data_IF_576299016417
#
_entry.id   IF_576299016417
#
_cell.length_a   1.000
_cell.length_b   1.000
_cell.length_c   1.000
_cell.angle_alpha   90.00
_cell.angle_beta   90.00
_cell.angle_gamma   90.00
#
_symmetry.space_group_name_H-M   'P 1'
#
loop_
_entity.id
_entity.type
_entity.pdbx_description
1 polymer ?
#
# COMPACT_ATOMS: atom_id res chain seq x y z
N UNK A 1 15.13 -15.74 -25.44
CA UNK A 1 14.03 -15.19 -25.28
C UNK A 1 13.22 -15.99 -24.23
N UNK A 2 11.87 -17.16 -25.06
CA UNK A 2 10.76 -17.84 -23.94
C UNK A 2 11.78 -18.62 -22.99
N UNK A 3 12.72 -19.76 -23.42
CA UNK A 3 13.48 -20.10 -22.46
C UNK A 3 14.45 -19.59 -21.11
N UNK A 4 14.85 -18.25 -21.55
CA UNK A 4 15.05 -17.80 -20.40
C UNK A 4 14.42 -16.87 -19.68
N UNK A 5 13.10 -16.52 -20.30
CA UNK A 5 11.96 -16.38 -19.28
C UNK A 5 11.46 -17.64 -18.25
N UNK A 6 11.50 -18.43 -18.72
CA UNK A 6 10.87 -20.21 -18.08
C UNK A 6 12.02 -20.65 -17.24
N UNK A 7 13.46 -19.97 -17.03
CA UNK A 7 14.01 -20.69 -16.25
C UNK A 7 14.44 -19.22 -15.36
N UNK A 8 14.06 -17.83 -15.39
CA UNK A 8 14.26 -17.34 -14.53
C UNK A 8 12.69 -17.24 -13.81
N UNK A 9 11.45 -17.53 -14.23
CA UNK A 9 10.43 -17.52 -13.32
C UNK A 9 10.49 -18.92 -12.88
N UNK A 10 10.84 -19.93 -13.34
CA UNK A 10 11.41 -21.55 -12.53
C UNK A 10 12.17 -20.99 -11.42
N UNK A 11 13.36 -20.57 -11.70
CA UNK A 11 14.23 -19.87 -10.62
C UNK A 11 13.49 -19.19 -9.02
N UNK A 12 12.66 -18.24 -9.85
CA UNK A 12 12.13 -17.32 -9.26
C UNK A 12 10.75 -18.59 -7.93
N UNK A 13 10.26 -18.96 -8.63
CA UNK A 13 8.92 -20.06 -8.14
C UNK A 13 9.77 -20.89 -7.22
N UNK A 14 10.85 -21.48 -7.59
CA UNK A 14 11.59 -22.09 -6.35
C UNK A 14 12.09 -21.77 -5.25
N UNK A 15 12.66 -20.04 -5.14
CA UNK A 15 13.04 -19.31 -4.41
C UNK A 15 11.93 -18.68 -3.75
N UNK A 16 11.10 -18.55 -4.16
CA UNK A 16 9.81 -17.93 -3.36
C UNK A 16 9.34 -19.52 -2.55
N UNK A 17 9.44 -20.90 -2.88
CA UNK A 17 8.83 -21.82 -2.29
C UNK A 17 10.11 -22.09 -1.06
N UNK A 18 11.67 -22.24 -1.25
CA UNK A 18 12.43 -21.95 -0.02
C UNK A 18 12.69 -20.94 0.59
N UNK A 19 11.76 -19.59 0.21
CA UNK A 19 12.19 -18.71 1.02
C UNK A 19 11.16 -18.97 2.42
N UNK A 20 10.68 -19.56 2.48
CA UNK A 20 9.09 -20.12 4.07
C UNK A 20 10.38 -20.65 4.60
N UNK A 21 11.14 -21.47 3.91
CA UNK A 21 11.83 -22.70 4.53
C UNK A 21 13.15 -21.88 5.62
N UNK A 22 13.95 -21.05 4.43
CA UNK A 22 15.13 -20.25 5.01
C UNK A 22 14.41 -18.85 5.97
N UNK A 23 13.32 -18.48 5.89
CA UNK A 23 12.83 -17.07 6.62
C UNK A 23 13.15 -17.93 7.92
N UNK A 24 13.11 -18.67 8.49
CA UNK A 24 13.31 -19.69 10.20
C UNK A 24 14.66 -19.11 10.59
N UNK A 25 15.60 -19.25 9.69
CA UNK A 25 17.13 -19.09 9.99
C UNK A 25 18.29 -17.77 10.02
N UNK A 26 17.08 -16.54 9.07
CA UNK A 26 17.79 -15.49 8.90
C UNK A 26 16.60 -14.35 9.63
N UNK A 27 17.28 -13.07 9.93
CA UNK A 27 16.04 -11.90 10.20
C UNK A 27 16.39 -11.08 8.96
N UNK A 28 16.05 -10.78 7.71
CA UNK A 28 16.13 -10.79 6.63
C UNK A 28 14.57 -10.71 6.49
N UNK A 29 14.19 -9.66 5.52
CA UNK A 29 12.73 -9.32 5.20
C UNK A 29 12.59 -10.06 3.99
N UNK A 30 11.31 -10.65 3.49
CA UNK A 30 11.36 -10.99 2.03
C UNK A 30 11.67 -10.52 0.85
N UNK A 31 11.17 -9.07 1.24
CA UNK A 31 11.53 -8.24 -0.15
C UNK A 31 12.95 -7.58 -0.39
N UNK A 32 14.03 -7.71 0.55
CA UNK A 32 15.56 -7.77 0.54
C UNK A 32 15.79 -8.83 -0.42
N UNK A 33 15.22 -10.32 -0.04
CA UNK A 33 15.75 -11.25 -0.74
C UNK A 33 15.46 -11.30 -1.88
N UNK A 34 14.11 -10.44 -2.56
CA UNK A 34 13.56 -11.02 -3.64
C UNK A 34 14.14 -9.10 -4.77
N UNK A 35 14.83 -8.17 -3.97
CA UNK A 35 15.54 -7.28 -4.67
C UNK A 35 16.93 -7.80 -4.88
N UNK A 36 17.84 -8.48 -3.82
CA UNK A 36 19.05 -9.34 -3.84
C UNK A 36 18.90 -10.21 -5.00
N UNK A 37 17.79 -10.95 -5.19
CA UNK A 37 17.77 -11.67 -6.54
C UNK A 37 17.79 -11.12 -7.66
N UNK A 38 16.85 -9.69 -7.63
CA UNK A 38 16.54 -9.03 -8.96
C UNK A 38 18.34 -8.46 -9.23
N UNK A 39 18.67 -8.41 -8.23
CA UNK A 39 19.99 -7.37 -8.44
C UNK A 39 20.80 -8.61 -9.03
N UNK A 40 21.33 -9.49 -8.74
CA UNK A 40 21.89 -10.70 -8.84
C UNK A 40 21.24 -11.17 -10.63
N UNK A 41 19.92 -11.06 -10.84
CA UNK A 41 19.83 -11.50 -12.43
C UNK A 41 19.97 -10.57 -12.78
N UNK A 42 20.13 -9.40 -12.70
CA UNK A 42 20.37 -8.00 -13.56
C UNK A 42 21.62 -8.03 -14.27
N UNK A 43 21.83 -6.96 -14.94
CA UNK A 43 22.95 -6.84 -16.20
C UNK A 43 24.28 -7.40 -14.98
N UNK A 44 24.53 -6.34 -13.99
CA UNK A 44 25.98 -6.38 -13.15
C UNK A 44 25.99 -7.87 -12.73
N UNK A 45 24.79 -8.71 -12.58
CA UNK A 45 24.90 -10.28 -12.14
C UNK A 45 25.12 -11.23 -13.34
N UNK A 46 24.03 -12.03 -13.44
CA UNK A 46 23.66 -13.11 -14.60
C UNK A 46 23.33 -12.55 -15.76
N UNK A 47 22.98 -10.77 -15.79
CA UNK A 47 22.67 -10.23 -16.83
C UNK A 47 21.24 -11.27 -17.71
N UNK A 48 20.20 -11.91 -17.06
CA UNK A 48 19.34 -12.84 -17.89
C UNK A 48 18.15 -11.88 -17.62
N UNK A 49 17.62 -10.60 -16.54
CA UNK A 49 17.06 -9.45 -16.77
C UNK A 49 17.35 -8.18 -17.74
N UNK A 50 17.29 -7.88 -18.44
CA UNK A 50 18.05 -6.41 -18.78
C UNK A 50 16.73 -5.50 -19.32
N UNK A 51 16.58 -4.89 -17.97
CA UNK A 51 15.53 -3.77 -18.06
C UNK A 51 16.42 -2.46 -18.36
N UNK A 52 15.34 -1.33 -19.08
CA UNK A 52 16.33 -0.17 -19.31
C UNK A 52 14.65 0.72 -18.83
N UNK A 53 15.43 1.95 -17.73
CA UNK A 53 14.54 2.69 -17.10
C UNK A 53 13.71 3.37 -17.95
N UNK A 54 14.22 3.87 -19.13
CA UNK A 54 13.49 5.11 -19.75
C UNK A 54 12.92 3.86 -20.98
N UNK A 55 13.42 3.14 -21.45
CA UNK A 55 12.66 2.42 -22.58
C UNK A 55 11.25 1.51 -22.41
N UNK A 56 11.84 1.23 -21.08
CA UNK A 56 10.75 -0.14 -20.64
C UNK A 56 9.59 0.58 -19.97
N UNK A 57 9.90 1.67 -19.39
CA UNK A 57 8.88 2.84 -18.68
C UNK A 57 7.72 2.09 -18.49
N UNK A 58 6.99 2.22 -19.75
CA UNK A 58 5.51 1.84 -19.90
C UNK A 58 5.05 0.58 -19.49
N UNK A 59 6.07 -0.49 -19.83
CA UNK A 59 5.76 -1.85 -18.81
C UNK A 59 6.28 -1.66 -17.57
N UNK A 60 6.88 -0.67 -16.92
CA UNK A 60 7.33 -0.53 -15.60
C UNK A 60 6.05 -0.02 -15.20
N UNK A 61 5.47 1.20 -15.66
CA UNK A 61 4.53 1.87 -15.54
C UNK A 61 3.08 1.09 -14.75
N UNK A 62 2.76 0.01 -15.90
CA UNK A 62 1.69 -0.76 -16.28
C UNK A 62 1.74 -2.03 -14.62
N UNK A 63 3.12 -2.57 -14.77
CA UNK A 63 3.13 -3.46 -13.63
C UNK A 63 3.15 -3.18 -12.28
N UNK A 64 4.07 -2.07 -11.93
CA UNK A 64 3.88 -1.21 -10.68
C UNK A 64 2.32 -0.61 -10.35
N UNK A 65 1.44 -0.26 -11.56
CA UNK A 65 0.27 0.13 -11.23
C UNK A 65 -0.97 -0.86 -10.59
N UNK A 66 -0.30 -1.91 -11.33
CA UNK A 66 -0.96 -3.00 -11.33
C UNK A 66 -0.62 -3.57 -9.83
N UNK A 67 0.20 -3.77 -8.99
CA UNK A 67 0.70 -4.16 -7.94
C UNK A 67 0.59 -3.01 -6.50
N UNK A 68 0.20 -1.58 -7.63
CA UNK A 68 -0.15 -0.72 -6.24
C UNK A 68 -1.91 -0.82 -6.08
N UNK A 69 -2.93 -1.23 -7.14
CA UNK A 69 -3.79 -0.89 -6.87
C UNK A 69 -4.22 -2.66 -6.24
N UNK A 70 -3.36 -3.84 -6.38
CA UNK A 70 -3.85 -4.75 -5.50
C UNK A 70 -3.26 -4.38 -4.01
N UNK A 71 -2.34 -3.43 -3.60
CA UNK A 71 -2.32 -3.19 -2.66
C UNK A 71 -3.03 -2.47 -1.70
N UNK A 72 -3.29 -1.09 -2.54
CA UNK A 72 -3.91 -0.37 -1.76
C UNK A 72 -5.83 -1.32 -1.21
N UNK A 73 -6.15 -1.85 -2.41
CA UNK A 73 -7.43 -2.55 -2.19
C UNK A 73 -7.48 -3.37 -0.69
N UNK A 74 -6.27 -4.50 -0.77
CA UNK A 74 -5.40 -4.90 0.39
C UNK A 74 -5.88 -4.15 1.91
N UNK A 75 -5.22 -3.41 1.72
CA UNK A 75 -5.12 -1.89 2.87
C UNK A 75 -6.52 -1.39 3.06
N UNK A 76 -7.00 -1.43 2.49
CA UNK A 76 -8.53 -1.36 2.64
C UNK A 76 -9.65 -2.44 3.13
N UNK A 77 -9.11 -3.39 2.80
CA UNK A 77 -9.93 -4.37 3.30
C UNK A 77 -9.10 -4.61 4.88
N UNK A 78 -8.06 -4.34 5.18
CA UNK A 78 -7.34 -5.04 6.37
C UNK A 78 -8.24 -4.07 7.47
N UNK A 79 -8.72 -2.52 7.00
CA UNK A 79 -9.15 -1.68 7.85
C UNK A 79 -10.57 -1.76 8.26
N UNK A 80 -10.31 -2.36 9.71
CA UNK A 80 -12.08 -3.23 9.97
C UNK A 80 -12.60 -1.87 11.15
N UNK A 81 -11.99 -1.06 11.42
CA UNK A 81 -12.45 -0.06 12.53
C UNK A 81 -13.18 1.12 12.32
N UNK A 82 -14.49 1.24 13.50
CA UNK A 82 -15.55 2.58 11.98
C UNK A 82 -15.03 3.96 12.06
N UNK A 83 -15.50 4.06 11.12
CA UNK A 83 -14.68 5.42 10.68
C UNK A 83 -15.11 6.91 11.30
N UNK A 84 -15.87 6.73 12.86
CA UNK A 84 -16.14 7.58 13.98
C UNK A 84 -15.01 7.33 14.60
N UNK A 85 -14.03 5.91 14.19
CA UNK A 85 -13.34 6.02 15.84
C UNK A 85 -12.12 6.59 15.67
N UNK A 86 -11.59 7.21 17.10
CA UNK A 86 -10.45 7.98 17.06
C UNK A 86 -9.25 7.82 16.70
N UNK A 87 -9.13 6.13 16.52
CA UNK A 87 -8.12 5.99 15.81
C UNK A 87 -7.37 6.02 14.90
N UNK A 88 -8.34 6.81 14.09
CA UNK A 88 -7.95 7.42 12.34
C UNK A 88 -7.28 8.62 12.15
N UNK A 89 -7.56 9.30 13.63
CA UNK A 89 -6.77 10.47 13.43
C UNK A 89 -5.08 10.16 13.36
N UNK A 90 -4.84 9.51 14.12
CA UNK A 90 -3.50 8.90 13.60
C UNK A 90 -2.95 8.87 11.75
N UNK A 91 -3.23 7.88 11.53
CA UNK A 91 -2.89 7.83 9.85
C UNK A 91 -3.56 8.83 8.76
N UNK A 92 -4.45 9.41 9.17
CA UNK A 92 -5.18 10.39 8.25
C UNK A 92 -3.78 11.81 8.54
N UNK A 93 -3.51 12.07 9.76
CA UNK A 93 -2.54 13.24 10.21
C UNK A 93 -1.27 12.79 9.28
N UNK A 94 -1.10 11.23 9.36
CA UNK A 94 0.45 11.12 9.22
C UNK A 94 0.36 11.07 7.45
N UNK A 95 -0.77 10.61 6.74
CA UNK A 95 -0.63 10.48 5.33
C UNK A 95 -1.40 12.15 4.86
N UNK A 96 -1.45 13.16 5.80
CA UNK A 96 -1.65 13.93 5.19
C UNK A 96 -0.47 15.11 5.62
N UNK A 97 -0.56 15.90 6.37
CA UNK A 97 0.54 16.20 6.86
C UNK A 97 2.34 16.42 7.25
N UNK A 98 2.37 15.28 8.06
CA UNK A 98 3.53 14.20 7.90
C UNK A 98 4.18 13.79 6.43
N UNK A 99 3.34 13.64 5.12
CA UNK A 99 3.50 14.01 3.72
C UNK A 99 4.36 14.78 3.07
N UNK A 100 3.10 16.00 4.02
CA UNK A 100 3.40 17.49 2.98
C UNK A 100 4.78 17.62 3.80
N UNK A 101 4.95 17.75 5.30
CA UNK A 101 6.27 18.05 5.76
C UNK A 101 7.48 17.31 5.09
N UNK A 102 7.16 16.24 4.63
CA UNK A 102 8.40 15.31 3.68
C UNK A 102 8.45 15.92 2.81
N UNK A 103 7.62 16.29 1.78
CA UNK A 103 7.82 16.44 0.81
C UNK A 103 8.46 18.18 0.49
N UNK A 104 8.23 18.89 1.83
CA UNK A 104 8.68 20.58 1.60
C UNK A 104 10.09 20.40 2.03
N UNK A 105 10.52 19.34 3.03
CA UNK A 105 11.53 18.95 3.23
C UNK A 105 12.67 18.31 2.80
N UNK A 106 12.30 17.63 2.25
CA UNK A 106 13.06 16.49 0.51
C UNK A 106 13.03 17.37 -0.49
N UNK A 107 11.94 18.63 -0.76
CA UNK A 107 12.15 19.49 -2.00
C UNK A 107 12.99 20.61 -1.82
N UNK A 108 13.58 21.19 -0.46
CA UNK A 108 14.66 21.84 0.10
C UNK A 108 15.94 20.77 0.05
N UNK A 109 15.93 19.70 0.53
CA UNK A 109 16.86 18.63 -0.12
C UNK A 109 17.01 18.62 -1.49
N UNK A 110 16.65 18.74 -2.21
CA UNK A 110 16.94 18.37 -4.18
C UNK A 110 17.35 19.63 -4.43
N UNK A 111 16.61 20.72 -4.18
CA UNK A 111 16.53 22.14 -4.60
C UNK A 111 18.65 22.32 -3.79
N UNK A 112 18.54 22.31 -2.83
CA UNK A 112 20.32 22.43 -1.92
C UNK A 112 21.09 20.72 -2.81
N UNK A 113 20.86 20.18 -3.38
CA UNK A 113 21.70 19.47 -4.23
C UNK A 113 21.39 20.22 -5.49
N UNK A 114 21.18 20.95 -5.84
CA UNK A 114 21.18 21.24 -7.38
C UNK A 114 19.93 20.98 -8.65
N UNK A 115 18.90 20.76 -7.38
CA UNK A 115 17.66 20.35 -8.62
C UNK A 115 16.99 21.51 -9.01
N UNK A 116 16.07 21.51 -10.14
CA UNK A 116 15.13 22.72 -10.12
C UNK A 116 13.96 22.30 -9.27
N UNK A 117 13.38 23.59 -8.89
CA UNK A 117 11.91 23.50 -8.14
C UNK A 117 11.21 22.17 -8.40
N UNK A 118 10.60 22.08 -10.17
CA UNK A 118 9.94 20.78 -10.53
C UNK A 118 10.84 19.79 -10.54
N UNK A 119 12.08 19.30 -10.14
CA UNK A 119 12.73 18.22 -10.08
C UNK A 119 12.50 18.07 -9.04
N UNK A 120 13.20 18.69 -8.12
CA UNK A 120 13.01 18.50 -6.63
C UNK A 120 11.16 17.87 -5.95
N UNK A 121 10.61 18.48 -6.40
CA UNK A 121 9.22 18.68 -6.08
C UNK A 121 8.66 17.22 -6.57
N UNK A 122 9.08 16.63 -7.32
CA UNK A 122 9.21 15.53 -8.26
C UNK A 122 9.97 14.26 -7.47
N UNK A 123 10.58 14.50 -7.24
CA UNK A 123 11.59 13.83 -6.44
C UNK A 123 10.92 13.47 -4.91
N UNK A 124 10.66 14.56 -4.26
CA UNK A 124 9.77 14.77 -3.09
C UNK A 124 8.36 14.00 -3.11
N UNK A 125 7.85 14.15 -3.78
CA UNK A 125 6.40 13.75 -3.93
C UNK A 125 6.47 12.16 -4.53
N UNK A 126 7.58 11.52 -5.10
CA UNK A 126 7.64 10.03 -5.40
C UNK A 126 8.19 9.27 -4.22
N UNK A 127 9.47 10.17 -3.29
CA UNK A 127 9.31 9.53 -2.59
C UNK A 127 8.79 9.68 -0.92
N UNK A 128 7.80 10.50 -0.83
CA UNK A 128 6.78 10.92 0.56
C UNK A 128 5.90 9.94 0.95
N UNK A 129 5.58 8.62 -0.15
CA UNK A 129 4.54 7.84 -0.10
C UNK A 129 5.23 6.75 0.53
N UNK A 130 4.55 6.22 1.81
CA UNK A 130 5.00 4.95 2.16
C UNK A 130 4.39 3.78 1.71
N UNK A 131 5.26 2.78 1.36
CA UNK A 131 4.69 1.56 0.63
C UNK A 131 4.17 0.51 1.37
N UNK A 132 2.92 0.17 1.94
CA UNK A 132 2.06 -0.66 2.58
C UNK A 132 2.80 -2.33 2.43
N UNK A 133 3.11 -2.96 1.21
CA UNK A 133 3.11 -3.43 0.24
C UNK A 133 4.59 -4.62 1.32
N UNK A 134 5.44 -3.84 1.34
CA UNK A 134 6.56 -3.86 1.54
C UNK A 134 7.13 -4.00 3.30
N UNK A 135 6.19 -3.87 3.99
CA UNK A 135 5.67 -3.84 5.44
C UNK A 135 5.51 -4.82 6.55
N UNK A 136 4.31 -5.94 5.03
CA UNK A 136 4.06 -6.45 5.56
C UNK A 136 3.85 -7.43 7.12
N UNK A 137 5.31 -7.67 7.05
CA UNK A 137 5.36 -8.25 9.07
C UNK A 137 5.30 -6.92 10.10
N UNK A 138 5.08 -6.06 9.76
CA UNK A 138 4.26 -4.66 10.58
C UNK A 138 2.87 -4.03 10.27
N UNK A 139 2.37 -4.68 9.32
CA UNK A 139 0.77 -4.33 9.33
C UNK A 139 -0.05 -4.76 10.43
N UNK A 140 -1.34 -4.41 10.64
CA UNK A 140 -2.24 -5.30 10.88
C UNK A 140 -2.27 -6.91 10.47
N UNK A 141 -1.84 -8.33 11.20
CA UNK A 141 -1.43 -9.03 10.91
C UNK A 141 -2.19 -10.00 11.08
N UNK A 142 -3.51 -10.00 11.88
CA UNK A 142 -4.97 -10.45 11.64
C UNK A 142 -6.34 -9.84 12.37
N UNK A 143 -7.72 -9.54 11.66
CA UNK A 143 -8.98 -9.04 11.72
C UNK A 143 -9.24 -8.76 13.65
N UNK A 144 -8.72 -9.51 14.29
CA UNK A 144 -8.29 -9.12 16.10
C UNK A 144 -7.30 -8.48 16.57
N UNK A 145 -6.21 -7.66 15.72
CA UNK A 145 -5.20 -6.88 15.86
C UNK A 145 -5.65 -5.18 16.42
N UNK A 146 -5.93 -5.73 17.54
CA UNK A 146 -6.14 -4.11 18.00
C UNK A 146 -5.08 -3.18 18.54
N UNK A 147 -3.66 -3.25 17.86
CA UNK A 147 -2.64 -2.46 17.87
C UNK A 147 -2.61 -1.20 17.29
N UNK A 148 -3.53 -0.09 18.07
CA UNK A 148 -3.33 1.09 17.41
C UNK A 148 -2.19 1.51 16.55
N UNK A 149 -1.06 1.28 16.75
CA UNK A 149 0.40 1.26 15.96
C UNK A 149 0.37 0.51 14.42
N UNK A 150 -0.09 -0.51 14.41
CA UNK A 150 -0.05 -1.47 13.70
C UNK A 150 -1.20 -1.01 12.13
N UNK A 151 -2.49 -0.82 12.93
CA UNK A 151 -3.50 0.03 12.53
C UNK A 151 -2.81 1.44 11.79
N UNK A 152 -2.59 2.62 12.98
CA UNK A 152 -1.85 3.42 12.09
C UNK A 152 -0.92 3.17 11.08
N UNK A 153 0.26 2.66 10.98
CA UNK A 153 1.00 2.23 9.69
C UNK A 153 -0.07 2.02 8.86
N UNK A 154 -0.57 0.41 8.66
CA UNK A 154 -1.72 0.24 7.53
C UNK A 154 -2.18 1.08 7.27
N UNK A 155 -2.77 2.26 7.65
CA UNK A 155 -3.66 3.44 6.91
C UNK A 155 -2.76 4.28 6.61
N UNK A 156 -1.49 4.85 7.25
CA UNK A 156 -0.98 5.34 6.44
C UNK A 156 -0.39 5.31 5.39
N UNK A 157 0.15 4.29 5.00
CA UNK A 157 0.39 3.45 3.80
C UNK A 157 -0.24 3.66 2.39
N UNK A 158 -1.70 3.03 3.13
CA UNK A 158 -3.11 2.90 2.17
C UNK A 158 -2.72 4.52 1.93
N UNK A 159 -3.51 5.95 2.49
CA UNK A 159 -3.54 7.00 2.12
C UNK A 159 -2.59 7.88 1.82
N UNK A 160 -1.52 7.61 2.07
CA UNK A 160 -0.07 8.11 1.68
C UNK A 160 -0.20 8.02 -0.18
N UNK A 161 0.11 6.38 -0.11
CA UNK A 161 0.33 6.07 -1.73
C UNK A 161 -1.38 6.44 -2.55
N UNK A 162 -2.59 6.38 -1.97
CA UNK A 162 -3.34 7.21 -2.80
C UNK A 162 -3.55 9.12 -2.83
N UNK A 163 -2.83 9.60 -1.90
CA UNK A 163 -2.32 11.15 -1.79
C UNK A 163 -1.37 11.59 -2.53
N UNK A 164 -0.14 11.04 -3.12
CA UNK A 164 0.75 11.95 -3.56
C UNK A 164 0.63 12.57 -5.03
N UNK A 165 -0.46 11.71 -5.84
CA UNK A 165 -0.63 12.17 -6.73
C UNK A 165 -0.46 13.39 -7.16
N UNK A 166 -1.60 14.36 -6.33
CA UNK A 166 -2.17 15.28 -6.71
C UNK A 166 -0.28 16.25 -7.01
N UNK A 167 0.67 16.02 -5.90
CA UNK A 167 1.64 16.78 -5.31
C UNK A 167 2.66 15.97 -6.89
N UNK A 168 2.54 15.03 -7.57
CA UNK A 168 3.33 14.60 -8.66
C UNK A 168 2.93 15.53 -10.02
N UNK A 169 1.40 15.52 -10.19
CA UNK A 169 1.04 16.42 -11.03
C UNK A 169 1.33 17.95 -10.90
N UNK A 170 1.35 18.42 -9.95
CA UNK A 170 2.09 19.86 -9.52
C UNK A 170 3.77 19.95 -10.04
N UNK A 171 4.30 18.73 -9.87
CA UNK A 171 5.83 18.74 -10.56
C UNK A 171 5.73 18.72 -11.96
N UNK A 172 4.71 17.96 -12.11
CA UNK A 172 4.84 17.53 -13.64
C UNK A 172 4.22 18.95 -14.42
N UNK A 173 3.20 19.61 -13.88
CA UNK A 173 3.56 21.46 -14.10
C UNK A 173 4.28 22.21 -13.82
N UNK A 174 4.80 22.66 -13.12
CA UNK A 174 6.63 23.14 -12.37
C UNK A 174 7.13 22.87 -13.58
N UNK A 175 7.06 21.17 -14.46
CA UNK A 175 7.99 21.22 -15.44
C UNK A 175 7.70 21.52 -16.80
N UNK A 176 6.45 22.49 -16.76
CA UNK A 176 5.69 22.62 -18.18
C UNK A 176 4.84 21.71 -18.76
N UNK A 177 4.65 19.88 -17.76
CA UNK A 177 4.45 18.96 -18.51
C UNK A 177 2.78 19.07 -18.69
N UNK A 178 2.40 19.64 -17.62
CA UNK A 178 0.94 19.52 -16.94
C UNK A 178 0.53 21.23 -17.36
N UNK A 179 -0.98 21.77 -17.70
CA UNK A 179 -1.52 22.65 -17.24
C UNK A 179 -1.98 23.03 -15.68
N UNK A 180 -1.88 23.92 -15.03
CA UNK A 180 -1.96 24.04 -13.60
C UNK A 180 -3.10 25.14 -13.95
N UNK A 181 -3.25 25.56 -15.16
CA UNK A 181 -4.69 26.46 -15.27
C UNK A 181 -4.16 27.83 -14.75
N UNK A 182 -4.72 29.24 -14.65
CA UNK A 182 -4.40 29.87 -14.64
C UNK A 182 -4.20 30.33 -13.00
N UNK A 183 -2.97 30.64 -11.96
CA UNK A 183 -2.97 30.80 -11.08
C UNK A 183 -3.13 29.41 -10.21
N UNK A 184 -2.65 28.13 -10.87
CA UNK A 184 -3.21 27.12 -10.31
C UNK A 184 -4.61 26.49 -9.94
N UNK A 185 -5.25 27.15 -10.10
CA UNK A 185 -6.52 26.59 -9.97
C UNK A 185 -7.04 25.84 -10.50
N UNK A 186 -6.69 25.20 -11.86
CA UNK A 186 -6.66 24.02 -12.02
C UNK A 186 -6.19 23.16 -11.12
N UNK A 187 -4.93 22.83 -10.68
CA UNK A 187 -4.85 21.66 -10.23
C UNK A 187 -5.13 21.67 -8.41
N UNK A 188 -5.76 22.80 -8.09
CA UNK A 188 -6.49 23.17 -6.82
C UNK A 188 -8.03 22.33 -7.33
N UNK A 189 -8.49 22.66 -8.30
CA UNK A 189 -10.03 22.12 -8.02
C UNK A 189 -10.36 20.79 -8.61
N UNK A 190 -9.47 20.42 -9.73
CA UNK A 190 -9.20 19.66 -10.39
C UNK A 190 -8.44 17.97 -10.02
N UNK A 191 -6.91 18.91 -10.14
CA UNK A 191 -6.61 17.35 -9.43
C UNK A 191 -6.10 17.49 -8.01
N UNK A 192 -6.68 18.01 -7.17
CA UNK A 192 -6.75 18.41 -5.95
C UNK A 192 -7.71 17.19 -5.30
N UNK A 193 -8.67 18.57 -5.65
CA UNK A 193 -10.09 18.16 -4.62
C UNK A 193 -11.17 17.32 -5.25
N UNK A 194 -11.53 18.01 -6.50
CA UNK A 194 -12.25 16.70 -7.40
C UNK A 194 -11.44 15.33 -7.41
N UNK A 195 -10.40 15.34 -7.94
CA UNK A 195 -9.57 13.83 -8.05
C UNK A 195 -10.21 13.53 -6.63
N UNK A 196 -9.82 13.54 -5.11
CA UNK A 196 -9.75 13.11 -4.35
C UNK A 196 -11.12 12.78 -3.70
N UNK A 197 -12.03 13.86 -4.17
CA UNK A 197 -13.29 13.45 -3.58
C UNK A 197 -14.31 12.44 -3.81
N UNK A 198 -13.72 13.05 -5.55
CA UNK A 198 -14.40 11.77 -6.30
C UNK A 198 -14.10 10.23 -6.20
N UNK A 199 -12.46 10.42 -6.15
CA UNK A 199 -11.84 8.85 -6.02
C UNK A 199 -12.57 8.37 -4.75
N UNK A 200 -12.64 8.85 -3.97
CA UNK A 200 -13.32 8.44 -2.83
C UNK A 200 -15.21 7.94 -2.39
N UNK A 201 -15.87 8.90 -3.40
CA UNK A 201 -16.76 8.44 -2.98
C UNK A 201 -17.11 7.74 -4.36
N UNK A 202 -16.32 7.77 -5.58
CA UNK A 202 -16.93 6.59 -6.44
C UNK A 202 -16.60 5.36 -5.66
N UNK A 203 -15.26 5.29 -4.83
CA UNK A 203 -14.84 3.68 -4.37
C UNK A 203 -15.46 3.33 -3.74
N UNK A 204 -16.45 4.16 -2.81
CA UNK A 204 -16.98 3.68 -1.48
C UNK A 204 -18.56 3.58 -2.34
N UNK A 205 -19.11 4.14 -2.89
CA UNK A 205 -20.01 3.34 -3.56
C UNK A 205 -19.86 2.09 -4.41
N UNK A 206 -19.07 1.92 -5.37
CA UNK A 206 -19.18 0.40 -5.97
C UNK A 206 -18.73 -0.20 -5.48
N UNK A 207 -17.66 -0.18 -3.88
CA UNK A 207 -17.82 -1.12 -2.91
C UNK A 207 -18.68 -1.79 -1.77
N UNK A 208 -19.65 -0.90 -1.66
CA UNK A 208 -21.07 -1.11 -1.19
C UNK A 208 -21.84 -1.57 -2.17
N UNK A 209 -22.34 -1.84 -3.21
CA UNK A 209 -23.35 -2.06 -4.52
C UNK A 209 -22.54 -2.51 -4.89
N UNK A 210 -21.14 -3.45 -4.60
CA UNK A 210 -20.80 -4.95 -4.95
C UNK A 210 -21.04 -5.42 -3.72
N UNK A 211 -20.33 -5.35 -2.94
CA UNK A 211 -21.21 -5.74 -1.15
C UNK A 211 -22.71 -6.23 -1.00
N UNK A 212 -23.63 -5.19 -1.66
CA UNK A 212 -24.68 -5.32 -1.37
C UNK A 212 -25.13 -6.66 -2.88
N UNK A 213 -24.72 -6.26 -4.04
CA UNK A 213 -24.99 -7.70 -4.79
C UNK A 213 -24.86 -9.04 -4.29
N UNK A 214 -23.52 -9.27 -4.05
CA UNK A 214 -22.76 -9.96 -3.72
C UNK A 214 -24.30 -10.83 -2.64
N UNK A 215 -23.82 -9.84 -1.71
CA UNK A 215 -24.75 -11.09 -0.46
C UNK A 215 -26.69 -10.98 -0.97
N UNK A 216 -26.95 -10.14 -1.90
CA UNK A 216 -28.44 -10.68 -2.46
C UNK A 216 -28.26 -11.61 -3.44
N UNK A 217 -27.44 -12.32 -4.11
CA UNK A 217 -27.15 -13.09 -5.14
C UNK A 217 -27.01 -14.60 -4.47
N UNK A 218 -26.66 -14.53 -2.76
CA UNK A 218 -26.06 -15.69 -1.90
C UNK A 218 -27.19 -16.07 -1.48
N UNK A 219 -27.98 -14.91 -0.81
CA UNK A 219 -29.31 -15.23 0.07
C UNK A 219 -30.17 -15.90 -1.25
N UNK A 220 -30.31 -15.34 -2.09
CA UNK A 220 -31.14 -15.59 -3.26
C UNK A 220 -31.52 -16.93 -4.04
N UNK A 221 -30.13 -17.36 -4.27
CA UNK A 221 -29.71 -18.30 -5.34
C UNK A 221 -29.22 -19.67 -5.04
N UNK A 222 -28.66 -19.32 -3.70
CA UNK A 222 -27.67 -20.64 -3.10
C UNK A 222 -26.92 -21.15 -3.77
N UNK A 223 -26.19 -20.29 -4.59
CA UNK A 223 -24.64 -20.51 -5.40
C UNK A 223 -24.20 -20.34 -4.49
N UNK A 224 -23.06 -21.38 -4.67
CA UNK A 224 -21.43 -21.41 -3.89
C UNK A 224 -20.80 -20.74 -5.10
N UNK A 225 -20.47 -19.66 -4.90
CA UNK A 225 -19.45 -18.80 -5.74
C UNK A 225 -18.21 -19.61 -5.25
N UNK A 226 -17.20 -19.74 -6.32
CA UNK A 226 -16.02 -20.34 -6.23
C UNK A 226 -15.21 -19.68 -7.10
N UNK A 227 -15.40 -18.22 -7.39
CA UNK A 227 -15.23 -17.01 -8.60
C UNK A 227 -14.93 -15.82 -7.41
N UNK A 228 -15.13 -16.37 -6.18
CA UNK A 228 -14.52 -14.46 -5.34
C UNK A 228 -13.40 -13.81 -5.59
N UNK A 229 -12.51 -14.49 -6.07
CA UNK A 229 -11.11 -14.07 -6.22
C UNK A 229 -11.98 -13.37 -8.06
N UNK A 230 -12.14 -14.02 -9.06
CA UNK A 230 -12.63 -13.13 -10.19
C UNK A 230 -13.42 -11.87 -10.02
N UNK A 231 -14.17 -11.96 -9.22
CA UNK A 231 -15.35 -10.75 -8.54
C UNK A 231 -13.90 -9.66 -8.23
N UNK A 232 -12.99 -9.97 -7.34
CA UNK A 232 -12.46 -9.22 -6.46
C UNK A 232 -11.50 -8.57 -7.71
N UNK A 233 -11.00 -9.68 -8.63
CA UNK A 233 -10.31 -8.62 -9.49
C UNK A 233 -11.42 -7.63 -10.35
N UNK A 234 -12.44 -7.82 -10.81
CA UNK A 234 -13.53 -7.50 -11.46
C UNK A 234 -14.02 -6.40 -10.97
N UNK A 235 -13.66 -5.87 -9.84
CA UNK A 235 -13.83 -5.11 -8.63
C UNK A 235 -12.98 -3.77 -8.64
N UNK A 236 -11.85 -4.38 -8.66
CA UNK A 236 -10.22 -3.54 -8.98
C UNK A 236 -10.51 -2.86 -9.79
N UNK A 237 -10.49 -3.28 -11.25
CA UNK A 237 -10.47 -3.05 -12.71
C UNK A 237 -12.00 -2.09 -12.68
N UNK A 238 -12.53 -2.57 -12.29
CA UNK A 238 -13.89 -1.52 -12.81
C UNK A 238 -14.02 -0.57 -12.03
N UNK A 239 -13.55 -0.12 -10.78
CA UNK A 239 -13.36 0.99 -9.57
C UNK A 239 -12.71 1.57 -10.31
N UNK A 240 -11.26 1.18 -10.93
CA UNK A 240 -10.59 2.14 -11.33
C UNK A 240 -10.83 2.31 -12.96
N UNK A 241 -11.07 1.73 -13.48
CA UNK A 241 -11.29 2.34 -14.69
C UNK A 241 -12.47 3.31 -14.92
N UNK A 242 -13.85 3.19 -13.84
CA UNK A 242 -14.50 4.31 -14.09
C UNK A 242 -13.67 5.27 -13.34
N UNK A 243 -12.70 5.43 -12.44
CA UNK A 243 -12.41 6.75 -11.46
C UNK A 243 -11.39 7.15 -12.78
N UNK A 244 -10.88 6.41 -13.49
CA UNK A 244 -9.85 7.38 -14.93
C UNK A 244 -10.91 8.39 -15.53
N UNK A 245 -12.11 7.31 -15.85
CA UNK A 245 -13.18 7.66 -16.73
C UNK A 245 -13.77 9.53 -16.89
N UNK A 246 -13.72 9.56 -15.27
CA UNK A 246 -14.65 10.64 -14.35
C UNK A 246 -13.00 11.70 -14.27
N UNK A 247 -11.90 11.14 -14.32
CA UNK A 247 -11.14 12.04 -14.37
C UNK A 247 -10.49 11.86 -12.52
N UNK A 248 -10.73 11.29 -11.92
CA UNK A 248 -10.46 10.87 -10.69
C UNK A 248 -9.56 9.93 -10.45
N UNK A 249 -9.34 9.85 -8.83
CA UNK A 249 -8.17 9.69 -8.35
C UNK A 249 -8.04 7.91 -7.96
N UNK A 250 -8.24 7.10 -8.98
CA UNK A 250 -8.13 5.61 -9.02
C UNK A 250 -7.60 4.80 -7.98
N UNK A 251 -5.95 5.04 -7.47
CA UNK A 251 -5.86 4.22 -6.23
C UNK A 251 -6.50 4.62 -4.98
N UNK A 252 -7.08 5.92 -4.93
CA UNK A 252 -7.66 6.11 -3.37
C UNK A 252 -9.05 5.46 -3.72
N UNK A 253 -9.87 5.51 -5.37
CA UNK A 253 -11.11 5.08 -5.49
C UNK A 253 -11.34 3.51 -4.91
N UNK A 254 -10.04 2.57 -5.76
CA UNK A 254 -10.16 0.91 -5.39
C UNK A 254 -9.70 1.14 -3.46
N UNK A 255 -9.09 1.81 -3.53
CA UNK A 255 -8.45 1.77 -1.69
C UNK A 255 -10.04 2.20 -0.79
N UNK A 256 -10.86 3.14 -1.36
CA UNK A 256 -12.36 3.04 -0.57
C UNK A 256 -13.43 2.19 -1.14
N UNK A 257 -13.01 1.28 -1.80
CA UNK A 257 -13.93 0.35 -2.14
C UNK A 257 -13.60 -1.03 -1.10
N UNK A 258 -12.32 -1.22 -1.60
CA UNK A 258 -12.04 -2.23 -0.32
C UNK A 258 -12.58 -1.71 1.35
N UNK A 259 -12.04 -0.55 1.83
CA UNK A 259 -12.28 0.12 2.70
C UNK A 259 -13.82 -0.13 3.15
N UNK A 260 -15.24 -0.01 2.19
CA UNK A 260 -16.55 -0.02 2.28
C UNK A 260 -16.64 -1.20 1.98
N UNK A 261 -16.39 -2.36 1.66
CA UNK A 261 -16.43 -3.70 1.86
C UNK A 261 -16.47 -4.37 3.24
N UNK A 262 -15.35 -3.42 3.61
CA UNK A 262 -14.89 -4.15 4.96
C UNK A 262 -15.68 -3.63 6.30
N UNK A 263 -16.12 -2.11 6.00
CA UNK A 263 -17.33 -1.29 6.46
C UNK A 263 -18.62 -2.10 6.92
N UNK A 264 -18.89 -2.70 5.83
CA UNK A 264 -20.29 -3.45 5.28
C UNK A 264 -19.93 -4.70 5.86
N UNK A 265 -19.31 -5.32 6.10
CA UNK A 265 -19.11 -7.00 6.57
C UNK A 265 -19.01 -6.64 7.93
N UNK A 266 -18.52 -5.30 8.41
CA UNK A 266 -18.58 -5.58 9.96
C UNK A 266 -20.10 -5.18 10.06
N UNK A 267 -21.08 -3.88 9.85
CA UNK A 267 -21.66 -3.61 10.13
C UNK A 267 -22.61 -4.70 10.02
N UNK A 268 -23.07 -5.55 8.87
CA UNK A 268 -23.81 -6.85 8.65
C UNK A 268 -23.58 -7.91 9.80
N UNK A 269 -22.43 -8.09 10.09
CA UNK A 269 -21.86 -9.06 11.39
C UNK A 269 -22.39 -8.25 12.97
N UNK A 270 -22.34 -7.28 12.87
CA UNK A 270 -22.88 -6.44 14.49
C UNK A 270 -24.31 -6.58 14.02
N UNK A 271 -24.94 -6.43 13.31
CA UNK A 271 -26.60 -6.60 13.34
C UNK A 271 -27.19 -7.82 13.56
N UNK A 272 -26.58 -8.87 13.08
CA UNK A 272 -26.90 -9.95 13.00
C UNK A 272 -26.65 -11.12 14.64
N UNK A 273 -25.38 -10.44 15.01
CA UNK A 273 -24.95 -10.48 16.61
C UNK A 273 -25.68 -9.75 17.80
N UNK A 274 -26.39 -8.92 17.29
CA UNK A 274 -27.47 -8.50 18.41
C UNK A 274 -28.52 -9.16 18.30
N UNK A 275 -29.14 -9.74 17.13
CA UNK A 275 -30.18 -10.02 17.05
C UNK A 275 -30.19 -11.34 17.47
N UNK A 276 -29.18 -12.12 17.70
CA UNK A 276 -28.67 -13.46 18.23
C UNK A 276 -29.25 -13.55 19.26
N UNK A 277 -28.28 -12.07 20.01
CA UNK A 277 -28.70 -11.99 21.81
C UNK A 277 -29.37 -11.59 22.17
N UNK A 278 -30.38 -10.51 21.52
CA UNK A 278 -32.16 -10.89 21.97
C UNK A 278 -32.92 -11.85 21.77
N UNK A 279 -32.72 -12.41 20.71
CA UNK A 279 -33.36 -14.16 20.95
C UNK A 279 -32.75 -14.70 21.79
N UNK A 280 -31.63 -14.85 21.97
CA UNK A 280 -31.35 -15.73 23.39
C UNK A 280 -31.58 -15.59 24.49
N UNK A 281 -31.61 -14.23 25.04
CA UNK A 281 -32.50 -13.52 26.04
C UNK A 281 -33.75 -13.60 25.94
N UNK A 282 -34.31 -13.45 25.14
CA UNK A 282 -35.49 -13.31 25.17
C UNK A 282 -36.10 -15.05 25.00
N UNK A 283 -35.22 -16.21 24.92
CA UNK A 283 -35.57 -17.63 25.04
C UNK A 283 -35.48 -18.32 26.76
N UNK A 284 -36.68 -18.78 27.39
CA UNK A 284 -36.49 -19.02 28.95
C UNK A 284 -35.32 -20.21 28.72
N UNK A 285 -34.77 -20.74 30.00
CA UNK A 285 -33.81 -21.70 30.09
C UNK A 285 -34.04 -22.94 29.89
N UNK A 286 -35.68 -23.85 29.50
CA UNK A 286 -35.99 -25.02 29.87
C UNK A 286 -36.83 -25.98 28.64
N UNK A 287 -35.74 -25.02 27.40
CA UNK A 287 -36.75 -26.07 26.18
C UNK A 287 -35.20 -26.84 26.16
N UNK A 288 -34.87 -27.81 26.25
CA UNK A 288 -34.01 -29.11 25.91
C UNK A 288 -32.89 -28.97 24.31
N UNK A 289 -31.73 -28.79 24.86
CA UNK A 289 -30.41 -28.79 24.34
C UNK A 289 -30.56 -30.33 23.01
N UNK A 290 -31.37 -30.16 21.95
CA UNK A 290 -31.33 -30.97 20.85
C UNK A 290 -31.64 -30.26 19.65
N UNK A 291 -30.90 -30.66 19.00
CA UNK A 291 -30.94 -30.36 17.41
C UNK A 291 -30.21 -28.64 16.75
N UNK A 292 -28.86 -28.47 16.91
CA UNK A 292 -28.14 -27.28 16.69
C UNK A 292 -28.00 -28.69 15.18
N UNK A 293 -28.55 -28.96 14.35
CA UNK A 293 -28.48 -29.16 13.01
C UNK A 293 -27.11 -28.83 12.35
N UNK A 294 -26.62 -29.47 10.92
CA UNK A 294 -25.64 -28.73 9.82
C UNK A 294 -26.04 -26.99 9.66
N UNK A 295 -27.53 -26.66 9.60
CA UNK A 295 -27.77 -25.63 8.62
C UNK A 295 -27.45 -24.24 9.49
N UNK A 296 -26.47 -24.61 11.10
CA UNK A 296 -25.48 -23.51 11.39
C UNK A 296 -24.95 -22.81 10.11
N UNK A 297 -24.17 -23.35 9.71
CA UNK A 297 -23.11 -22.72 8.72
C UNK A 297 -23.92 -22.08 7.84
N UNK A 298 -24.99 -21.60 7.50
CA UNK A 298 -26.09 -20.79 6.39
C UNK A 298 -26.69 -19.32 7.08
N UNK A 299 -25.82 -18.86 7.77
CA UNK A 299 -26.45 -17.51 8.76
C UNK A 299 -26.00 -16.44 7.61
N UNK A 300 -26.74 -15.21 7.00
CA UNK A 300 -26.23 -14.41 6.24
C UNK A 300 -24.78 -13.69 6.99
N UNK A 301 -24.71 -13.12 8.18
CA UNK A 301 -23.87 -12.68 8.75
C UNK A 301 -22.35 -13.58 8.77
N UNK A 302 -22.59 -14.77 8.45
CA UNK A 302 -21.66 -15.85 8.01
C UNK A 302 -20.61 -15.87 6.51
N UNK A 303 -21.48 -15.50 6.13
CA UNK A 303 -21.77 -14.86 4.08
C UNK A 303 -20.83 -14.11 3.67
N UNK A 304 -21.05 -12.60 4.48
CA UNK A 304 -20.49 -11.52 4.48
C UNK A 304 -18.99 -11.72 5.00
N UNK A 305 -18.77 -11.84 6.19
CA UNK A 305 -17.16 -12.51 6.63
C UNK A 305 -16.72 -13.58 5.94
N UNK A 306 -17.43 -14.39 5.44
CA UNK A 306 -16.40 -15.44 4.38
C UNK A 306 -16.27 -15.24 3.45
N UNK A 307 -16.79 -13.99 2.74
CA UNK A 307 -16.89 -13.59 1.28
C UNK A 307 -15.22 -12.34 1.86
N UNK A 308 -15.63 -11.45 2.63
CA UNK A 308 -14.17 -10.75 2.67
C UNK A 308 -13.35 -11.07 3.14
N UNK A 309 -13.08 -12.14 3.98
CA UNK A 309 -11.89 -13.16 4.41
C UNK A 309 -11.52 -13.66 2.92
N UNK A 310 -12.31 -14.56 2.24
CA UNK A 310 -11.54 -15.39 0.85
C UNK A 310 -11.29 -14.56 0.02
N UNK A 311 -12.04 -12.93 0.08
CA UNK A 311 -11.63 -11.86 -1.07
C UNK A 311 -9.83 -11.23 -0.55
N UNK A 312 -10.23 -10.99 0.81
CA UNK A 312 -8.74 -10.76 1.44
C UNK A 312 -7.39 -11.92 1.39
N UNK A 313 -7.73 -12.81 1.50
CA UNK A 313 -6.58 -14.27 1.51
C UNK A 313 -6.06 -13.69 -0.36
N UNK A 314 -7.09 -14.28 -1.04
CA UNK A 314 -6.82 -13.90 -2.36
C UNK A 314 -5.99 -12.76 -3.07
N UNK A 315 -6.44 -11.62 -2.14
CA UNK A 315 -5.70 -10.32 -2.61
C UNK A 315 -4.41 -10.27 -2.01
N UNK A 316 -4.12 -10.75 -0.56
CA UNK A 316 -2.86 -11.07 -0.18
C UNK A 316 -2.14 -11.70 -0.99
N UNK A 317 -2.60 -13.22 -1.65
CA UNK A 317 -1.83 -13.68 -2.38
C UNK A 317 -1.11 -13.25 -3.77
N UNK A 318 -1.92 -12.35 -4.48
CA UNK A 318 -1.76 -11.25 -5.29
C UNK A 318 -0.75 -10.38 -4.84
N UNK A 319 -0.86 -9.50 -3.58
CA UNK A 319 0.11 -8.65 -3.71
C UNK A 319 1.83 -9.29 -2.99
N UNK A 320 1.91 -10.20 -2.87
CA UNK A 320 2.90 -11.34 -2.76
C UNK A 320 3.46 -11.09 -4.01
N UNK A 321 2.58 -12.19 -4.88
CA UNK A 321 3.42 -11.93 -6.54
C UNK A 321 3.83 -10.94 -6.97
N UNK A 322 2.76 -9.70 -7.01
CA UNK A 322 3.20 -8.69 -7.47
C UNK A 322 4.41 -7.88 -6.39
N UNK A 323 4.69 -7.94 -5.28
CA UNK A 323 5.67 -7.39 -4.19
C UNK A 323 6.86 -8.23 -5.40
N UNK A 324 6.87 -9.53 -5.59
CA UNK A 324 7.89 -10.22 -5.81
C UNK A 324 8.62 -9.83 -7.48
N UNK A 325 7.54 -9.55 -7.73
CA UNK A 325 7.72 -9.40 -9.44
C UNK A 325 8.38 -7.91 -9.61
N UNK A 326 8.38 -6.72 -8.80
CA UNK A 326 8.40 -5.69 -8.56
C UNK A 326 9.47 -5.65 -8.07
N UNK A 327 9.94 -6.19 -6.84
CA UNK A 327 11.15 -6.04 -6.32
C UNK A 327 12.57 -6.58 -7.01
N UNK A 328 11.83 -7.82 -7.98
CA UNK A 328 12.93 -8.63 -8.46
C UNK A 328 13.29 -6.98 -9.71
N UNK A 329 12.26 -6.20 -10.50
CA UNK A 329 12.50 -5.35 -11.37
C UNK A 329 13.58 -4.05 -11.23
N UNK A 330 13.38 -3.79 -9.80
CA UNK A 330 13.72 -2.83 -9.11
C UNK A 330 15.40 -3.25 -8.64
N UNK A 331 15.15 -4.47 -8.22
CA UNK A 331 16.89 -4.99 -8.16
C UNK A 331 17.47 -5.10 -9.20
N UNK A 332 16.83 -5.53 -10.50
CA UNK A 332 17.73 -5.44 -11.76
C UNK A 332 17.75 -4.43 -12.25
N UNK A 333 17.08 -3.10 -12.06
CA UNK A 333 17.43 -1.69 -12.53
C UNK A 333 18.85 -1.11 -11.39
N UNK A 334 18.79 -2.07 -10.22
CA UNK A 334 20.42 -1.80 -9.44
C UNK A 334 21.81 -1.33 -10.25
N UNK A 335 22.85 -0.58 -9.99
CA UNK A 335 23.72 -0.39 -10.03
C UNK A 335 24.64 -0.07 -9.04
N UNK A 336 26.05 -0.33 -8.95
CA UNK A 336 26.86 0.45 -7.96
C UNK A 336 26.49 1.90 -8.21
N UNK A 337 26.26 2.37 -9.62
CA UNK A 337 26.38 3.91 -10.13
C UNK A 337 24.72 4.77 -8.95
N UNK A 338 24.19 4.31 -8.90
CA UNK A 338 23.15 4.24 -8.30
C UNK A 338 23.17 4.65 -7.11
N UNK A 339 24.53 3.93 -6.46
CA UNK A 339 24.53 4.86 -5.14
C UNK A 339 25.91 6.19 -4.84
N UNK A 340 25.46 6.97 -6.02
CA UNK A 340 26.27 8.24 -5.87
C UNK A 340 26.33 9.46 -4.67
N UNK A 341 26.82 10.47 -4.94
CA UNK A 341 26.87 11.02 -3.97
C UNK A 341 26.07 12.17 -3.58
N UNK A 342 24.65 12.04 -4.94
CA UNK A 342 23.61 12.75 -5.00
C UNK A 342 22.37 11.74 -4.54
N UNK A 343 22.14 10.76 -4.45
CA UNK A 343 21.75 9.43 -3.57
C UNK A 343 21.30 9.07 -2.54
N UNK A 344 22.42 9.18 -2.23
CA UNK A 344 22.93 8.85 -0.70
C UNK A 344 22.15 9.43 -0.15
N UNK A 345 22.85 10.90 0.05
CA UNK A 345 22.50 11.84 0.75
C UNK A 345 21.02 12.21 1.05
N UNK A 346 20.32 12.18 0.31
CA UNK A 346 18.31 11.98 -0.23
C UNK A 346 18.21 10.80 0.77
N UNK A 347 18.57 9.33 0.05
CA UNK A 347 17.94 8.12 0.97
C UNK A 347 18.37 8.44 2.16
N UNK A 348 19.57 8.60 2.94
CA UNK A 348 19.60 8.58 4.18
C UNK A 348 18.98 9.67 4.92
N UNK A 349 19.27 10.76 4.57
CA UNK A 349 18.44 11.82 4.74
C UNK A 349 16.99 11.56 5.10
N UNK A 350 16.23 11.18 4.31
CA UNK A 350 14.90 11.18 4.34
C UNK A 350 14.72 9.72 5.47
N UNK A 351 15.09 8.70 5.32
CA UNK A 351 15.26 7.69 6.68
C UNK A 351 15.51 8.30 8.08
N UNK A 352 17.01 9.08 8.10
CA UNK A 352 17.57 9.37 9.42
C UNK A 352 17.07 10.33 10.10
N UNK A 353 16.45 11.58 9.19
CA UNK A 353 16.34 13.19 9.63
C UNK A 353 14.47 13.15 8.77
N UNK A 354 14.30 13.19 7.71
CA UNK A 354 13.28 13.94 7.13
C UNK A 354 12.00 13.33 8.10
N UNK A 355 12.58 11.78 7.87
CA UNK A 355 10.59 10.66 8.20
C UNK A 355 10.98 11.25 9.99
N UNK A 356 11.61 11.22 10.94
CA UNK A 356 11.73 10.92 12.08
C UNK A 356 11.40 12.70 12.35
N UNK A 357 12.00 13.76 11.93
CA UNK A 357 11.34 14.60 12.12
C UNK A 357 10.05 15.32 11.48
N UNK A 358 9.36 14.76 10.38
CA UNK A 358 7.81 15.28 10.23
C UNK A 358 7.10 13.85 11.08
N UNK A 359 7.33 13.00 11.51
CA UNK A 359 6.59 11.98 12.22
C UNK A 359 6.46 12.83 13.88
N UNK A 360 7.93 12.98 14.45
CA UNK A 360 7.26 13.93 15.74
C UNK A 360 6.85 15.02 15.36
N UNK A 361 6.86 16.10 14.64
CA UNK A 361 6.20 17.46 14.34
C UNK A 361 4.82 17.05 14.42
N UNK A 362 4.40 16.36 13.87
CA UNK A 362 2.69 15.85 13.81
C UNK A 362 2.39 15.00 14.80
N UNK A 363 3.07 14.32 15.07
CA UNK A 363 2.69 13.36 16.30
C UNK A 363 2.85 13.80 17.70
N UNK A 364 3.64 14.73 18.14
CA UNK A 364 3.76 15.34 19.48
C UNK A 364 2.11 15.25 20.25
N UNK A 365 1.04 15.87 19.85
CA UNK A 365 -0.21 16.03 20.23
C UNK A 365 -1.16 14.96 19.92
N UNK A 366 -0.44 13.67 19.12
CA UNK A 366 -1.40 12.23 19.07
C UNK A 366 -1.45 11.56 20.45
N UNK A 367 -2.01 10.45 20.13
CA UNK A 367 -2.06 9.37 21.43
C UNK A 367 -1.52 8.83 21.46
N UNK A 368 -0.31 8.57 20.77
CA UNK A 368 1.02 7.51 20.65
C UNK A 368 1.77 7.73 21.72
N UNK A 369 2.36 6.64 22.71
CA UNK A 369 3.16 6.55 23.73
C UNK A 369 4.94 7.16 22.60
N UNK A 370 5.74 7.17 23.60
CA UNK A 370 6.98 7.43 22.88
C UNK A 370 7.89 6.35 22.50
N UNK A 371 6.82 5.20 22.74
CA UNK A 371 7.69 3.85 21.79
C UNK A 371 7.14 4.00 20.50
N UNK A 372 5.43 3.99 20.47
CA UNK A 372 4.69 3.99 19.10
C UNK A 372 5.50 5.33 18.12
N UNK A 373 5.72 6.41 18.57
CA UNK A 373 6.46 7.07 17.99
C UNK A 373 7.46 7.31 17.48
N UNK A 374 8.41 6.46 18.07
CA UNK A 374 9.99 6.26 17.77
C UNK A 374 9.73 5.02 16.59
N UNK A 375 8.83 3.97 17.19
CA UNK A 375 8.74 3.19 15.54
C UNK A 375 7.91 3.37 14.28
N UNK A 376 7.11 4.52 14.53
CA UNK A 376 6.41 4.85 13.59
C UNK A 376 7.51 6.01 12.70
N UNK A 377 8.49 6.79 13.34
CA UNK A 377 9.61 7.58 13.01
C UNK A 377 10.51 6.83 12.24
N UNK A 378 10.65 5.40 12.29
CA UNK A 378 11.93 4.62 12.03
C UNK A 378 11.02 4.09 10.64
N UNK A 379 10.04 3.20 10.69
CA UNK A 379 9.34 2.63 9.87
C UNK A 379 8.03 3.29 8.98
N UNK A 380 8.99 3.13 7.56
CA UNK A 380 8.26 3.58 6.66
C UNK A 380 9.05 3.21 5.22
N UNK A 381 8.64 1.92 4.90
CA UNK A 381 9.24 1.80 3.80
C UNK A 381 8.95 2.87 2.57
N UNK A 382 9.81 2.77 1.33
CA UNK A 382 9.86 3.10 0.55
C UNK A 382 10.03 2.17 -0.97
N UNK A 383 8.78 1.81 -1.55
CA UNK A 383 8.72 0.81 -2.78
C UNK A 383 8.01 0.96 -4.04
N UNK A 384 7.28 0.38 -4.24
CA UNK A 384 6.26 0.04 -5.37
C UNK A 384 5.98 1.23 -5.49
N UNK A 385 5.07 1.83 -4.68
CA UNK A 385 3.80 3.08 -5.09
C UNK A 385 5.18 4.30 -5.62
N UNK A 386 6.59 4.23 -4.80
CA UNK A 386 7.38 5.39 -5.30
C UNK A 386 7.91 4.80 -6.91
N UNK A 387 8.21 3.51 -7.43
CA UNK A 387 8.96 3.08 -8.27
C UNK A 387 7.46 3.39 -9.73
N UNK A 388 6.15 3.16 -9.51
CA UNK A 388 4.83 3.79 -10.11
C UNK A 388 5.10 4.98 -10.34
N UNK A 389 5.26 6.08 -9.47
CA UNK A 389 5.00 7.53 -9.63
C UNK A 389 6.48 7.74 -10.17
N UNK A 390 7.50 7.48 -9.89
CA UNK A 390 8.28 8.24 -11.03
C UNK A 390 8.18 7.33 -12.67
N UNK A 391 7.48 6.17 -13.16
CA UNK A 391 7.59 5.63 -14.09
C UNK A 391 6.04 6.35 -14.84
N UNK A 392 5.44 6.91 -13.91
CA UNK A 392 3.77 7.98 -14.45
C UNK A 392 4.46 9.14 -15.36
N UNK A 393 5.68 9.56 -14.55
CA UNK A 393 6.18 10.91 -14.28
C UNK A 393 7.01 10.84 -15.95
N UNK A 394 7.96 9.61 -16.17
CA UNK A 394 8.40 9.64 -17.24
C UNK A 394 7.66 9.16 -18.32
N UNK A 395 6.89 8.62 -18.32
CA UNK A 395 5.72 8.25 -19.27
C UNK A 395 4.78 9.16 -19.74
N UNK A 396 4.83 10.07 -19.18
CA UNK A 396 4.11 11.69 -18.77
C UNK A 396 4.62 12.81 -19.55
N UNK A 397 6.03 12.27 -20.02
CA UNK A 397 6.90 13.35 -20.97
C UNK A 397 8.01 14.34 -19.76
N UNK A 398 8.14 13.83 -18.38
CA UNK A 398 9.34 14.07 -17.57
C UNK A 398 10.34 13.17 -18.65
N UNK A 399 11.14 14.05 -19.05
CA UNK A 399 12.38 13.94 -20.09
C UNK A 399 13.43 15.20 -19.63
N UNK A 400 13.72 15.57 -18.09
CA UNK A 400 14.60 16.45 -18.06
C UNK A 400 16.10 15.68 -17.67
N UNK A 401 17.01 16.91 -17.78
CA UNK A 401 18.65 16.29 -17.37
C UNK A 401 18.53 16.09 -16.26
N UNK A 402 17.80 16.38 -15.12
CA UNK A 402 18.02 15.95 -13.62
C UNK A 402 16.72 14.22 -13.87
N UNK A 403 15.96 14.16 -14.42
CA UNK A 403 15.32 12.84 -14.15
C UNK A 403 16.21 11.37 -13.71
N UNK A 404 17.38 11.49 -14.63
CA UNK A 404 18.59 10.34 -14.10
C UNK A 404 19.13 10.39 -12.96
N UNK A 405 19.08 11.33 -12.13
CA UNK A 405 19.29 11.84 -10.99
C UNK A 405 18.35 11.15 -9.64
N UNK A 406 17.41 12.07 -9.89
CA UNK A 406 15.98 11.42 -9.37
C UNK A 406 15.33 10.19 -9.46
N UNK A 407 16.06 9.33 -10.44
CA UNK A 407 15.40 7.71 -10.60
C UNK A 407 16.56 6.83 -9.92
N UNK A 408 17.90 7.63 -9.91
CA UNK A 408 18.97 7.11 -9.73
C UNK A 408 18.53 7.02 -7.86
N UNK A 409 18.10 8.28 -7.39
CA UNK A 409 18.09 8.29 -6.02
C UNK A 409 16.81 7.74 -5.62
N UNK A 410 15.67 7.63 -6.35
CA UNK A 410 14.60 6.38 -5.78
C UNK A 410 14.89 5.39 -6.03
N UNK A 411 15.66 4.78 -7.01
CA UNK A 411 16.61 3.63 -6.70
C UNK A 411 17.14 2.93 -5.58
N UNK A 412 17.78 4.31 -5.47
CA UNK A 412 18.76 3.99 -4.10
C UNK A 412 17.99 3.96 -2.70
N UNK A 413 16.95 4.63 -2.26
CA UNK A 413 15.95 5.09 -1.62
C UNK A 413 15.20 3.99 -1.31
N UNK A 414 14.08 3.32 -2.22
CA UNK A 414 13.49 2.21 -1.52
C UNK A 414 14.84 1.12 -2.07
N UNK A 415 16.02 0.81 -2.49
CA UNK A 415 16.71 -0.13 -2.03
C UNK A 415 17.49 -0.41 -0.54
N UNK A 416 17.93 0.84 0.01
CA UNK A 416 18.26 0.95 1.35
C UNK A 416 17.38 0.75 2.57
N UNK A 417 15.97 1.69 2.17
CA UNK A 417 14.88 1.44 2.62
C UNK A 417 14.27 -0.14 2.70
N UNK A 418 14.33 -0.81 1.98
CA UNK A 418 13.92 -2.29 2.00
C UNK A 418 14.99 -2.84 3.14
N UNK A 419 16.23 -2.44 2.43
CA UNK A 419 17.23 -3.72 3.55
C UNK A 419 17.34 -3.00 4.55
N UNK A 420 17.36 -1.54 5.32
CA UNK A 420 16.99 -1.39 6.69
C UNK A 420 15.84 -1.41 7.42
N UNK A 421 14.84 -1.54 7.06
CA UNK A 421 13.54 -1.96 7.64
C UNK A 421 13.13 -3.42 7.48
N UNK A 422 13.52 -3.94 6.71
CA UNK A 422 13.51 -5.13 6.59
C UNK A 422 14.18 -6.52 7.22
N UNK A 423 15.65 -5.74 7.59
CA UNK A 423 16.46 -6.48 8.85
C UNK A 423 15.74 -5.93 10.21
N UNK A 424 15.07 -5.03 10.53
CA UNK A 424 15.24 -4.11 11.39
C UNK A 424 13.90 -4.37 11.69
N UNK A 425 12.43 -4.89 11.10
CA UNK A 425 11.30 -5.17 11.32
C UNK A 425 10.83 -5.92 12.37
N UNK A 426 11.33 -7.53 12.28
CA UNK A 426 10.79 -8.79 13.06
C UNK A 426 11.62 -8.45 14.47
N UNK A 427 12.77 -8.03 14.45
CA UNK A 427 13.44 -7.86 15.98
C UNK A 427 12.41 -6.70 16.65
N UNK A 428 12.24 -5.61 15.79
CA UNK A 428 12.17 -4.63 16.36
C UNK A 428 10.69 -4.54 17.40
N UNK A 429 9.36 -5.08 16.07
CA UNK A 429 8.69 -5.97 16.41
C UNK A 429 7.85 -6.81 17.37
N UNK A 430 8.83 -7.67 17.99
CA UNK A 430 9.36 -8.20 18.82
C UNK A 430 9.68 -7.51 20.53
N UNK A 431 10.46 -6.88 20.38
CA UNK A 431 10.90 -6.09 21.50
C UNK A 431 10.00 -5.20 21.87
N UNK A 432 8.44 -4.47 21.14
CA UNK A 432 7.70 -3.61 21.32
C UNK A 432 7.06 -4.35 21.62
N UNK A 433 6.21 -5.76 21.26
CA UNK A 433 5.61 -6.72 21.79
C UNK A 433 5.46 -7.24 23.61
N UNK A 434 7.37 -7.61 23.49
CA UNK A 434 7.44 -8.20 24.86
C UNK A 434 7.56 -6.66 25.97
N UNK A 435 7.87 -5.53 25.27
CA UNK A 435 7.85 -4.18 26.62
C UNK A 435 6.00 -3.95 26.75
N UNK A 436 5.42 -4.23 25.72
CA UNK A 436 3.38 -4.30 25.88
C UNK A 436 3.36 -4.82 27.09
N UNK A 437 3.97 -6.39 26.80
CA UNK A 437 3.00 -7.80 28.11
C UNK A 437 3.80 -7.00 29.16
N UNK A 438 5.25 -6.47 29.33
CA UNK A 438 5.69 -6.58 30.80
C UNK A 438 5.02 -5.10 31.26
N UNK A 439 4.28 -4.68 30.49
CA UNK A 439 3.26 -3.25 31.28
C UNK A 439 1.85 -3.89 31.66
N UNK A 440 1.08 -4.77 31.02
CA UNK A 440 0.40 -5.45 31.66
C UNK A 440 0.20 -6.40 32.47
#
# INVERSE_FOLDING_TARGET
>A
MFMQWCLVIGVLLVVIGLTDTLRRRLPVGTSAIYLLCGYLLGPHGLGFIRLDLMRDAALLEVLTEIAVLVSLFAVGLRLRVPLRDGLWRAPVLMATLAMLVTIALLTGLGMWLGLSLGGAVLMAAVLAPTDPVLASDVQVAHPQDHDGLRFSLTGEGGLNDGAAFPVVMLALGLMRLHDLGSWGLHWVAVDLVWATAGGLTLGWLTGLLFSRIVVYLRREQSQAFGMESFFTLGLIALTYGLALLLHTYGFLAVFAAGLAMRQFERTDSDSHRHERTEVDLASTPDDGVENLGPSAQASPAMASAYMAKEVLDFTLDLERIAELAVMLIIGSLLSLATFDAFSLPVALGLIFVVRPVAIYLITLRSVFTSAQRRFAAWFGVRGVGSMYYLMFAVTHGANTRELPAVADAVLATIALSVLLHGSSATPAMRAYQQALARRR
#
